data_IF_100735039048
#
_entry.id   IF_100735039048
#
_cell.length_a   1.000
_cell.length_b   1.000
_cell.length_c   1.000
_cell.angle_alpha   90.00
_cell.angle_beta   90.00
_cell.angle_gamma   90.00
#
_symmetry.space_group_name_H-M   'P 1'
#
loop_
_entity.id
_entity.type
_entity.pdbx_description
1 polymer ?
#
# COMPACT_ATOMS: atom_id res chain seq x y z
N UNK A 1 -2.21 23.84 4.95
CA UNK A 1 -2.70 23.77 6.27
C UNK A 1 -3.26 22.36 6.66
N UNK A 2 -3.09 21.41 6.43
CA UNK A 2 -4.13 20.24 7.42
C UNK A 2 -3.38 20.23 8.94
N UNK A 3 -4.21 19.93 10.14
CA UNK A 3 -3.86 19.09 11.04
C UNK A 3 -3.88 17.48 10.64
N UNK A 4 -2.98 16.76 10.69
CA UNK A 4 -3.43 15.29 10.74
C UNK A 4 -3.25 14.65 11.84
N UNK A 5 -3.89 14.14 12.66
CA UNK A 5 -3.77 13.13 13.95
C UNK A 5 -3.69 11.78 13.06
N UNK A 6 -2.33 11.18 13.99
CA UNK A 6 -1.63 9.83 13.20
C UNK A 6 -1.88 9.22 15.18
N UNK A 7 -2.67 7.93 15.38
CA UNK A 7 -2.45 7.47 16.84
C UNK A 7 -2.46 6.09 15.82
N UNK A 8 -1.10 6.13 15.80
CA UNK A 8 -0.36 4.38 15.55
C UNK A 8 -0.06 3.91 16.79
N UNK A 9 -0.44 2.94 17.25
CA UNK A 9 -0.04 2.25 18.68
C UNK A 9 0.81 1.06 17.96
N UNK A 10 2.50 1.01 17.70
CA UNK A 10 2.98 0.10 17.59
C UNK A 10 3.99 -0.20 18.35
N UNK A 11 3.57 -1.27 19.30
CA UNK A 11 4.25 -1.64 20.64
C UNK A 11 4.76 -3.12 20.26
N UNK A 12 6.09 -3.36 19.52
CA UNK A 12 6.99 -4.51 18.73
C UNK A 12 7.73 -4.97 19.56
N UNK A 13 7.97 -6.52 20.09
CA UNK A 13 9.04 -7.53 20.17
C UNK A 13 9.56 -7.17 21.49
N UNK A 14 9.51 -7.95 22.66
CA UNK A 14 10.77 -8.75 23.34
C UNK A 14 10.45 -10.22 23.23
N UNK A 15 12.31 -10.38 22.81
CA UNK A 15 12.50 -12.12 22.25
C UNK A 15 13.02 -12.64 23.10
N UNK A 16 13.03 -13.83 23.12
CA UNK A 16 13.58 -15.21 23.33
C UNK A 16 13.77 -15.48 24.83
N UNK A 17 12.71 -16.75 25.27
CA UNK A 17 14.35 -17.37 25.97
C UNK A 17 13.51 -19.28 26.07
N UNK A 18 14.28 -19.89 25.77
CA UNK A 18 13.58 -21.30 24.83
C UNK A 18 14.48 -22.37 26.29
N UNK A 19 14.10 -23.26 27.31
CA UNK A 19 14.32 -24.06 28.12
C UNK A 19 13.79 -25.23 28.42
N UNK A 20 13.63 -26.22 27.77
CA UNK A 20 13.88 -27.60 28.28
C UNK A 20 12.87 -27.84 29.14
N UNK A 21 11.89 -28.83 29.27
CA UNK A 21 11.40 -29.62 30.17
C UNK A 21 10.57 -31.33 29.46
N UNK A 22 12.18 -32.15 29.77
CA UNK A 22 11.58 -33.61 29.50
C UNK A 22 10.87 -33.88 29.87
N UNK A 23 10.12 -35.16 29.89
CA UNK A 23 8.99 -36.16 30.79
C UNK A 23 9.88 -36.98 31.71
N UNK A 24 9.12 -36.77 33.11
CA UNK A 24 9.24 -37.77 33.75
C UNK A 24 8.73 -39.17 33.62
N UNK A 25 9.33 -39.92 34.07
CA UNK A 25 8.88 -41.48 34.16
C UNK A 25 9.50 -42.42 35.32
N UNK A 26 8.46 -42.83 35.94
CA UNK A 26 8.54 -44.41 36.36
C UNK A 26 7.95 -44.27 38.13
N UNK A 27 7.28 -44.83 38.44
CA UNK A 27 7.09 -44.75 40.14
C UNK A 27 6.10 -46.69 40.39
N UNK A 28 6.90 -47.54 40.42
CA UNK A 28 6.52 -48.64 41.04
C UNK A 28 8.44 -50.05 41.33
N UNK A 29 8.37 -50.67 42.42
CA UNK A 29 7.38 -51.12 42.84
C UNK A 29 8.08 -51.54 44.84
N UNK A 30 7.21 -51.54 45.44
CA UNK A 30 7.41 -52.43 46.84
C UNK A 30 5.74 -52.48 47.54
N UNK A 31 5.37 -53.05 48.48
CA UNK A 31 6.00 -54.63 49.15
C UNK A 31 5.76 -54.74 50.41
N UNK A 32 5.32 -56.83 50.19
CA UNK A 32 5.29 -56.68 51.87
C UNK A 32 4.23 -56.95 52.48
N UNK A 33 3.21 -58.07 52.94
CA UNK A 33 2.51 -58.65 53.72
C UNK A 33 2.15 -57.98 55.26
N UNK A 34 1.45 -58.38 56.07
CA UNK A 34 0.99 -58.95 57.18
C UNK A 34 -0.27 -59.68 57.11
N UNK A 35 -0.34 -61.05 57.87
CA UNK A 35 -1.51 -62.13 58.20
C UNK A 35 -1.97 -61.93 59.68
N UNK A 36 -3.79 -61.99 59.98
CA UNK A 36 -3.61 -62.30 61.24
C UNK A 36 -4.59 -63.29 61.09
N UNK A 37 -4.28 -63.76 61.87
CA UNK A 37 -4.91 -65.89 61.94
C UNK A 37 -5.74 -65.39 63.71
N UNK A 38 -6.63 -66.11 63.27
CA UNK A 38 -7.42 -66.22 64.90
C UNK A 38 -8.28 -67.63 65.47
N UNK A 39 -8.13 -68.17 66.50
CA UNK A 39 -8.16 -69.58 66.37
C UNK A 39 -8.87 -69.43 68.15
N UNK A 40 -10.24 -70.21 67.88
CA UNK A 40 -10.71 -70.91 68.99
C UNK A 40 -11.89 -71.50 68.24
N UNK A 41 -12.32 -72.74 69.16
CA UNK A 41 -12.32 -74.01 69.58
C UNK A 41 -13.46 -75.11 70.00
N UNK A 42 -13.04 -75.94 70.15
CA UNK A 42 -14.67 -77.11 70.69
C UNK A 42 -14.48 -77.40 71.75
N UNK A 43 -15.78 -77.22 72.83
CA UNK A 43 -15.76 -78.13 73.73
C UNK A 43 -16.84 -78.57 73.91
N UNK A 44 -17.03 -79.78 74.67
CA UNK A 44 -16.32 -80.76 76.05
C UNK A 44 -17.05 -81.63 76.43
N UNK A 45 -16.53 -82.70 76.61
CA UNK A 45 -16.84 -83.91 77.34
C UNK A 45 -17.93 -84.17 78.10
N UNK A 46 -18.50 -85.26 77.84
CA UNK A 46 -18.84 -86.35 79.04
C UNK A 46 -19.22 -87.75 79.01
N UNK A 47 -18.06 -88.68 80.16
CA UNK A 47 -18.16 -89.87 80.00
C UNK A 47 -18.73 -89.95 81.85
N UNK A 48 -19.25 -91.42 81.97
CA UNK A 48 -19.22 -92.06 82.91
C UNK A 48 -19.75 -93.65 82.74
N UNK A 49 -19.41 -94.23 83.91
CA UNK A 49 -19.21 -95.82 83.95
C UNK A 49 -20.17 -96.50 84.21
N UNK A 50 -20.91 -97.66 83.93
CA UNK A 50 -20.60 -98.92 85.73
C UNK A 50 -21.63 -100.01 85.26
N UNK A 51 -21.95 -101.11 85.62
CA UNK A 51 -21.19 -102.04 86.60
C UNK A 51 -21.52 -103.43 86.88
N UNK A 52 -20.89 -104.28 86.62
CA UNK A 52 -21.59 -105.86 87.10
C UNK A 52 -21.35 -105.96 88.66
N UNK A 53 -22.03 -107.51 89.14
CA UNK A 53 -21.29 -108.72 88.68
C UNK A 53 -22.63 -109.92 89.23
N UNK A 54 -22.18 -110.99 88.83
CA UNK A 54 -22.44 -112.61 90.25
C UNK A 54 -24.15 -112.98 89.31
N UNK A 55 -23.82 -114.49 90.12
CA UNK A 55 -22.89 -115.27 90.90
C UNK A 55 -23.55 -116.48 91.28
N UNK A 56 -23.04 -117.82 90.74
CA UNK A 56 -22.98 -119.51 91.77
C UNK A 56 -24.39 -119.86 92.53
N UNK A 57 -24.55 -120.93 92.54
CA UNK A 57 -24.86 -121.86 93.59
C UNK A 57 -25.23 -122.79 93.35
N UNK A 58 -24.38 -124.08 94.41
CA UNK A 58 -24.96 -125.99 93.91
C UNK A 58 -24.23 -126.45 95.77
N UNK A 59 -24.27 -127.63 96.30
CA UNK A 59 -25.47 -128.78 95.57
C UNK A 59 -26.28 -129.72 96.81
N UNK A 60 -25.87 -130.87 96.24
CA UNK A 60 -26.68 -132.56 97.28
C UNK A 60 -27.78 -132.71 96.97
N UNK A 61 -28.31 -133.92 97.13
CA UNK A 61 -27.36 -135.40 98.00
C UNK A 61 -29.07 -135.67 98.72
N UNK A 62 -29.18 -137.16 99.19
CA UNK A 62 -28.13 -138.07 99.23
C UNK A 62 -29.57 -139.13 99.02
N UNK A 63 -28.70 -140.61 98.82
CA UNK A 63 -29.65 -141.62 99.09
C UNK A 63 -29.59 -143.01 100.42
N UNK A 64 -30.71 -143.71 100.32
CA UNK A 64 -29.95 -144.58 101.69
C UNK A 64 -30.89 -145.64 101.62
N UNK A 65 -30.76 -146.88 101.33
CA UNK A 65 -31.70 -148.21 102.01
C UNK A 65 -32.01 -148.74 102.83
N UNK A 66 -32.31 -149.82 103.71
CA UNK A 66 -32.59 -150.99 103.68
C UNK A 66 -31.77 -151.60 105.06
N UNK A 67 -32.93 -152.84 105.94
CA UNK A 67 -32.70 -153.95 106.44
C UNK A 67 -31.64 -154.45 107.11
N UNK A 68 -31.77 -154.92 108.23
CA UNK A 68 -32.34 -156.59 108.79
C UNK A 68 -31.46 -157.32 109.21
N UNK A 69 -31.47 -158.27 110.70
CA UNK A 69 -31.41 -159.67 110.63
C UNK A 69 -30.29 -160.46 110.77
N UNK A 70 -30.28 -161.00 111.99
CA UNK A 70 -30.42 -162.62 112.94
C UNK A 70 -29.50 -163.47 112.11
N UNK A 71 -28.44 -164.14 113.31
CA UNK A 71 -28.32 -165.65 114.10
C UNK A 71 -28.33 -166.73 113.14
N UNK A 72 -27.53 -167.84 113.12
CA UNK A 72 -26.34 -167.91 113.81
C UNK A 72 -25.81 -169.10 113.66
N UNK A 73 -24.37 -169.66 112.89
CA UNK A 73 -24.11 -170.55 113.29
C UNK A 73 -22.44 -170.27 112.57
N UNK A 74 -21.60 -169.85 113.45
CA UNK A 74 -20.18 -169.17 113.42
C UNK A 74 -19.28 -169.99 112.34
N UNK A 75 -18.86 -169.62 111.22
CA UNK A 75 -17.47 -169.59 110.28
C UNK A 75 -16.28 -168.58 110.50
N UNK A 76 -15.27 -168.70 110.27
CA UNK A 76 -14.16 -167.83 110.58
C UNK A 76 -14.68 -166.85 109.41
N UNK A 77 -14.52 -165.60 110.56
CA UNK A 77 -14.62 -163.93 109.71
C UNK A 77 -13.61 -163.59 108.78
N UNK A 78 -12.61 -164.17 107.73
CA UNK A 78 -11.36 -164.26 106.51
C UNK A 78 -12.79 -163.95 105.42
N UNK A 79 -12.20 -163.52 105.43
CA UNK A 79 -13.39 -163.68 103.72
C UNK A 79 -12.59 -164.85 102.53
N UNK A 80 -13.40 -166.00 102.20
CA UNK A 80 -13.11 -167.44 101.80
C UNK A 80 -12.19 -168.16 103.02
N UNK A 81 -12.50 -167.99 104.02
CA UNK A 81 -12.09 -169.14 104.93
C UNK A 81 -13.34 -170.02 105.22
N UNK A 82 -13.55 -170.79 105.17
CA UNK A 82 -14.86 -171.63 105.68
C UNK A 82 -14.74 -173.03 107.06
N UNK A 83 -13.63 -172.53 107.57
CA UNK A 83 -13.10 -173.43 109.01
C UNK A 83 -14.12 -173.09 109.97
N UNK A 84 -14.36 -173.13 110.63
CA UNK A 84 -15.62 -173.67 111.90
C UNK A 84 -15.02 -173.33 112.76
N UNK A 85 -15.40 -172.33 113.52
CA UNK A 85 -15.00 -171.67 114.80
C UNK A 85 -14.55 -172.56 116.04
N UNK A 86 -13.57 -173.13 116.85
CA UNK A 86 -13.22 -173.36 117.90
C UNK A 86 -14.29 -173.54 119.17
N UNK A 87 -15.14 -174.62 119.83
CA UNK A 87 -15.84 -174.46 120.71
C UNK A 87 -14.84 -173.46 121.80
N UNK A 88 -15.71 -172.78 122.57
CA UNK A 88 -15.52 -172.01 123.66
C UNK A 88 -16.06 -171.54 125.08
N UNK A 89 -15.65 -172.12 125.87
CA UNK A 89 -16.51 -172.04 127.74
C UNK A 89 -16.51 -170.28 128.05
N UNK A 90 -17.13 -170.09 128.97
CA UNK A 90 -17.28 -168.96 129.31
C UNK A 90 -16.39 -167.94 129.17
N UNK A 91 -16.49 -166.70 127.54
CA UNK A 91 -16.27 -165.80 127.00
C UNK A 91 -16.58 -165.30 126.04
N UNK A 92 -16.48 -163.72 125.41
CA UNK A 92 -16.57 -163.75 124.23
C UNK A 92 -16.40 -164.36 122.94
N UNK A 93 -16.75 -164.67 122.19
CA UNK A 93 -16.74 -165.67 121.12
C UNK A 93 -15.26 -164.92 119.57
N UNK A 94 -14.36 -166.18 119.61
CA UNK A 94 -13.48 -165.80 118.65
C UNK A 94 -14.10 -165.50 117.12
N UNK A 95 -13.80 -164.37 116.66
CA UNK A 95 -14.16 -164.34 115.04
C UNK A 95 -13.78 -165.07 114.22
N UNK A 96 -12.54 -165.26 114.04
CA UNK A 96 -11.75 -166.21 113.39
C UNK A 96 -10.77 -167.38 114.06
N UNK A 97 -10.85 -168.41 112.92
CA UNK A 97 -10.33 -169.56 113.88
C UNK A 97 -9.07 -169.65 114.21
N UNK A 98 -8.01 -168.69 113.38
CA UNK A 98 -6.55 -168.38 113.81
C UNK A 98 -6.84 -166.77 113.89
N UNK A 99 -5.11 -166.99 114.66
CA UNK A 99 -4.76 -165.24 114.76
C UNK A 99 -4.35 -164.86 113.60
N UNK A 100 -3.91 -165.99 112.34
CA UNK A 100 -3.22 -165.60 111.34
C UNK A 100 -4.45 -164.81 110.53
N UNK A 101 -5.73 -165.61 110.89
CA UNK A 101 -6.42 -164.93 109.61
C UNK A 101 -7.31 -163.68 110.48
N UNK A 102 -7.12 -163.42 111.95
CA UNK A 102 -7.09 -161.51 112.27
C UNK A 102 -6.63 -161.25 111.70
N UNK A 103 -5.09 -161.52 111.75
CA UNK A 103 -3.77 -160.36 111.31
C UNK A 103 -3.83 -159.91 109.64
N UNK A 104 -4.61 -160.86 108.65
CA UNK A 104 -4.75 -160.95 107.39
C UNK A 104 -5.99 -160.24 107.48
N UNK A 105 -7.22 -160.27 108.10
CA UNK A 105 -8.00 -159.22 107.94
C UNK A 105 -7.97 -157.86 108.87
N UNK A 106 -7.13 -157.77 109.14
CA UNK A 106 -6.33 -156.30 109.56
C UNK A 106 -5.30 -155.78 108.30
N UNK A 107 -4.68 -156.64 107.60
CA UNK A 107 -3.84 -156.43 106.38
C UNK A 107 -4.67 -155.91 105.28
N UNK A 108 -5.49 -156.52 105.06
CA UNK A 108 -6.98 -156.07 104.35
C UNK A 108 -8.00 -155.01 103.99
N UNK A 109 -7.86 -154.60 105.87
CA UNK A 109 -8.88 -153.11 106.04
C UNK A 109 -7.81 -151.80 106.17
N UNK A 110 -6.61 -151.97 106.28
CA UNK A 110 -5.72 -151.26 105.70
C UNK A 110 -5.07 -150.62 104.67
N UNK A 111 -5.16 -151.92 103.62
CA UNK A 111 -5.07 -151.65 102.17
C UNK A 111 -6.16 -151.21 101.32
N UNK A 112 -7.73 -151.36 102.02
CA UNK A 112 -8.94 -150.38 101.91
C UNK A 112 -8.54 -149.09 102.30
N UNK A 113 -8.50 -148.90 103.86
CA UNK A 113 -8.33 -147.23 104.09
C UNK A 113 -7.20 -146.49 103.61
N UNK A 114 -5.81 -147.05 102.83
CA UNK A 114 -5.31 -146.75 102.28
C UNK A 114 -5.84 -146.16 100.83
N UNK A 115 -6.47 -146.97 100.60
CA UNK A 115 -7.06 -147.27 98.57
C UNK A 115 -8.11 -145.87 98.79
N UNK A 116 -8.87 -145.64 99.64
CA UNK A 116 -10.09 -145.06 100.00
C UNK A 116 -9.71 -143.23 99.90
N UNK A 117 -8.17 -143.06 100.05
CA UNK A 117 -7.42 -141.63 100.98
C UNK A 117 -6.67 -141.25 99.11
N UNK A 118 -5.48 -142.58 99.08
CA UNK A 118 -4.63 -142.14 97.72
C UNK A 118 -5.52 -142.01 96.46
N UNK A 119 -6.78 -142.75 96.77
CA UNK A 119 -7.41 -142.58 95.02
C UNK A 119 -7.84 -141.07 94.71
N UNK A 120 -8.75 -140.84 96.08
CA UNK A 120 -9.12 -139.28 95.75
C UNK A 120 -8.06 -138.18 95.62
N UNK A 121 -7.03 -138.17 96.38
CA UNK A 121 -5.68 -137.45 96.63
C UNK A 121 -5.06 -137.16 94.88
N UNK A 122 -4.96 -138.43 93.96
CA UNK A 122 -4.55 -138.93 92.87
C UNK A 122 -5.30 -138.01 91.93
N UNK A 123 -6.83 -138.08 91.89
CA UNK A 123 -7.59 -137.23 91.07
C UNK A 123 -8.01 -135.86 91.48
N UNK A 124 -7.55 -135.65 92.68
CA UNK A 124 -7.41 -133.69 93.28
C UNK A 124 -5.69 -133.09 92.46
N UNK A 125 -4.87 -134.13 92.21
CA UNK A 125 -3.64 -133.59 91.87
C UNK A 125 -3.64 -134.06 90.04
N UNK A 126 -4.17 -135.06 89.67
CA UNK A 126 -4.60 -134.53 88.18
C UNK A 126 -5.29 -134.10 87.85
N UNK A 127 -6.51 -133.25 88.60
CA UNK A 127 -7.62 -131.96 88.51
C UNK A 127 -6.48 -130.47 88.62
N UNK A 128 -5.81 -130.56 89.12
CA UNK A 128 -4.73 -129.60 89.99
C UNK A 128 -3.52 -129.39 88.84
N UNK A 129 -3.50 -130.40 87.93
CA UNK A 129 -2.86 -130.43 86.33
C UNK A 129 -3.13 -129.87 85.49
N UNK A 130 -4.08 -130.44 85.18
CA UNK A 130 -4.80 -130.23 83.89
C UNK A 130 -5.47 -128.38 84.16
N UNK A 131 -6.29 -128.14 85.18
CA UNK A 131 -6.46 -126.83 85.79
C UNK A 131 -5.80 -125.65 84.96
N UNK A 132 -4.60 -125.25 85.27
CA UNK A 132 -3.59 -124.39 84.84
C UNK A 132 -3.14 -124.87 83.33
N UNK A 133 -3.49 -125.68 82.50
CA UNK A 133 -3.32 -125.66 81.30
C UNK A 133 -4.25 -125.49 80.24
N UNK A 134 -5.46 -125.40 81.07
CA UNK A 134 -7.01 -125.11 80.36
C UNK A 134 -7.41 -123.52 80.69
N UNK A 135 -6.74 -122.92 82.02
CA UNK A 135 -6.37 -121.72 82.27
C UNK A 135 -5.41 -121.23 81.24
N UNK A 136 -4.47 -121.42 80.89
CA UNK A 136 -3.45 -121.04 80.16
C UNK A 136 -4.20 -120.78 78.14
N UNK A 137 -4.57 -122.17 78.18
CA UNK A 137 -5.12 -122.17 77.14
C UNK A 137 -6.31 -121.28 76.51
N UNK A 138 -7.07 -120.88 77.61
CA UNK A 138 -7.95 -120.06 77.46
C UNK A 138 -7.69 -118.25 77.60
N UNK A 139 -6.21 -118.56 78.17
CA UNK A 139 -5.37 -116.90 77.93
C UNK A 139 -5.07 -116.71 76.91
N UNK A 140 -4.47 -117.64 76.06
CA UNK A 140 -4.47 -117.48 74.53
C UNK A 140 -5.18 -117.44 73.63
N UNK A 141 -6.56 -117.97 73.70
CA UNK A 141 -7.54 -117.43 72.85
C UNK A 141 -7.89 -116.24 73.18
N UNK A 142 -8.49 -115.57 74.39
CA UNK A 142 -8.58 -114.58 74.74
C UNK A 142 -7.38 -113.06 74.30
N UNK A 143 -6.44 -113.60 74.75
CA UNK A 143 -5.01 -112.46 74.37
C UNK A 143 -5.02 -113.12 71.78
N UNK A 144 -5.40 -114.19 71.64
CA UNK A 144 -5.89 -113.88 70.31
C UNK A 144 -7.05 -113.21 70.07
N UNK A 145 -8.09 -113.55 70.58
CA UNK A 145 -9.61 -112.52 70.13
C UNK A 145 -9.10 -111.32 70.48
N UNK A 146 -8.60 -111.13 71.45
CA UNK A 146 -8.36 -109.18 71.48
C UNK A 146 -7.34 -108.60 70.37
N UNK A 147 -6.46 -109.60 70.34
CA UNK A 147 -5.46 -109.26 69.03
C UNK A 147 -6.31 -109.01 67.72
N UNK A 148 -7.01 -110.02 67.30
CA UNK A 148 -8.15 -109.63 66.59
C UNK A 148 -9.11 -109.07 66.42
N UNK A 149 -9.28 -108.38 67.43
CA UNK A 149 -10.46 -107.38 67.60
C UNK A 149 -9.34 -105.70 67.74
N UNK A 150 -8.34 -105.64 67.70
CA UNK A 150 -7.52 -104.69 67.91
C UNK A 150 -6.73 -104.34 66.03
N UNK A 151 -6.65 -105.69 65.73
CA UNK A 151 -6.28 -105.82 64.59
C UNK A 151 -7.19 -105.30 63.54
N UNK A 152 -8.69 -105.90 63.92
CA UNK A 152 -9.85 -105.27 63.44
C UNK A 152 -10.40 -103.55 63.63
N UNK A 153 -10.18 -103.36 64.48
CA UNK A 153 -9.95 -101.62 64.97
C UNK A 153 -9.76 -100.98 64.52
N UNK A 154 -7.97 -101.14 64.41
CA UNK A 154 -6.94 -100.33 63.76
C UNK A 154 -7.29 -100.48 62.12
N UNK A 155 -7.75 -101.82 61.54
CA UNK A 155 -8.16 -101.31 60.12
C UNK A 155 -9.24 -100.68 59.70
N UNK A 156 -10.41 -100.82 60.69
CA UNK A 156 -11.23 -100.03 61.02
C UNK A 156 -11.13 -98.69 61.00
N UNK A 157 -10.79 -98.19 61.54
CA UNK A 157 -9.71 -96.52 61.75
C UNK A 157 -8.81 -96.32 60.57
N UNK A 158 -8.06 -96.81 60.09
CA UNK A 158 -6.93 -96.48 58.97
C UNK A 158 -8.37 -96.90 57.57
N UNK A 159 -9.31 -97.71 57.64
CA UNK A 159 -10.48 -96.72 56.39
C UNK A 159 -11.19 -95.89 57.09
N UNK A 160 -11.41 -95.47 57.99
CA UNK A 160 -12.28 -94.11 58.12
C UNK A 160 -11.25 -92.85 58.24
N UNK A 161 -9.83 -93.33 58.38
CA UNK A 161 -8.40 -92.08 57.85
C UNK A 161 -8.43 -92.13 56.60
N UNK A 162 -8.29 -92.71 55.62
CA UNK A 162 -8.33 -92.95 54.12
C UNK A 162 -9.71 -92.18 53.56
N UNK A 163 -10.97 -92.38 53.94
CA UNK A 163 -11.88 -92.31 53.12
C UNK A 163 -12.14 -90.34 53.80
N UNK A 164 -11.83 -90.36 55.09
CA UNK A 164 -12.35 -88.73 55.66
C UNK A 164 -10.33 -87.68 54.97
N UNK A 165 -9.56 -88.63 54.72
CA UNK A 165 -8.42 -87.90 53.55
C UNK A 165 -8.58 -87.52 52.39
N UNK A 166 -9.46 -88.72 51.28
CA UNK A 166 -10.07 -88.46 50.15
C UNK A 166 -11.10 -87.53 50.36
N UNK A 167 -11.91 -87.69 50.98
CA UNK A 167 -13.35 -86.78 51.49
C UNK A 167 -12.41 -85.27 51.38
N UNK A 168 -11.37 -84.70 52.33
CA UNK A 168 -10.68 -83.66 52.17
C UNK A 168 -10.15 -83.03 51.31
N UNK A 169 -9.32 -84.19 50.58
CA UNK A 169 -8.95 -83.70 49.25
C UNK A 169 -9.74 -83.25 47.96
N UNK A 170 -10.99 -84.34 47.79
CA UNK A 170 -12.51 -84.17 47.15
C UNK A 170 -12.47 -82.67 47.51
N UNK A 171 -12.81 -82.13 48.24
CA UNK A 171 -13.28 -80.34 48.78
C UNK A 171 -12.27 -80.08 48.75
N UNK A 172 -11.26 -79.82 48.52
CA UNK A 172 -10.15 -79.44 48.26
C UNK A 172 -10.06 -79.27 46.52
N UNK A 173 -10.19 -79.78 46.18
CA UNK A 173 -10.24 -79.97 44.34
C UNK A 173 -11.38 -78.98 43.83
N UNK A 174 -12.46 -78.96 44.87
CA UNK A 174 -13.61 -78.81 44.04
C UNK A 174 -13.76 -77.49 44.29
N UNK A 175 -13.21 -77.08 46.19
CA UNK A 175 -12.57 -74.93 45.85
C UNK A 175 -11.77 -74.95 45.26
N UNK A 176 -10.88 -75.43 44.66
CA UNK A 176 -9.83 -75.40 43.99
C UNK A 176 -10.31 -74.85 41.91
N UNK A 177 -11.58 -75.81 41.84
CA UNK A 177 -12.09 -75.70 40.56
C UNK A 177 -13.07 -74.84 40.52
N UNK A 178 -14.00 -74.47 41.53
CA UNK A 178 -15.10 -73.57 41.85
C UNK A 178 -14.10 -72.30 41.89
N UNK A 179 -12.61 -71.95 42.47
CA UNK A 179 -12.00 -70.07 42.40
C UNK A 179 -11.57 -70.23 41.21
N UNK A 180 -10.89 -71.37 40.24
CA UNK A 180 -10.51 -71.36 39.11
C UNK A 180 -11.58 -70.73 38.10
N UNK A 181 -12.82 -71.31 38.30
CA UNK A 181 -14.24 -71.39 37.20
C UNK A 181 -14.37 -69.16 37.68
N UNK A 182 -14.45 -69.08 38.90
CA UNK A 182 -14.77 -67.71 39.11
C UNK A 182 -13.36 -67.16 38.55
N UNK A 183 -12.42 -67.00 38.37
CA UNK A 183 -11.00 -66.57 38.16
C UNK A 183 -10.83 -66.18 36.50
N UNK A 184 -11.81 -67.16 35.86
CA UNK A 184 -12.10 -67.30 34.57
C UNK A 184 -12.98 -66.49 34.33
N UNK A 185 -14.10 -66.34 34.51
CA UNK A 185 -15.40 -65.31 34.47
C UNK A 185 -14.86 -64.26 34.93
N UNK A 186 -14.38 -63.62 36.02
CA UNK A 186 -13.90 -62.61 36.28
C UNK A 186 -12.68 -61.87 35.31
N UNK A 187 -11.55 -62.67 34.57
CA UNK A 187 -10.89 -62.33 33.42
C UNK A 187 -11.62 -62.38 32.01
N UNK A 188 -12.72 -63.08 31.71
CA UNK A 188 -13.56 -62.74 30.21
C UNK A 188 -14.11 -61.54 30.25
N UNK A 189 -15.29 -61.46 32.06
CA UNK A 189 -15.97 -60.09 32.01
C UNK A 189 -14.78 -59.00 31.57
N UNK A 190 -13.39 -58.72 32.31
CA UNK A 190 -12.22 -57.58 32.00
C UNK A 190 -11.67 -57.62 30.52
N UNK A 191 -11.98 -59.08 29.95
CA UNK A 191 -11.78 -58.87 28.53
C UNK A 191 -12.66 -58.71 27.51
N UNK A 192 -13.75 -58.56 27.72
CA UNK A 192 -15.03 -58.02 26.90
C UNK A 192 -15.13 -56.23 27.43
N UNK A 193 -15.23 -55.88 28.81
CA UNK A 193 -15.09 -54.97 28.86
C UNK A 193 -13.89 -53.98 28.37
N UNK A 194 -12.50 -54.65 28.48
CA UNK A 194 -11.57 -54.17 27.55
C UNK A 194 -11.74 -53.92 26.31
N UNK A 195 -12.14 -54.60 25.46
CA UNK A 195 -12.48 -54.79 24.08
C UNK A 195 -13.70 -53.94 24.01
N UNK A 196 -15.01 -53.38 24.72
CA UNK A 196 -15.70 -52.56 24.25
C UNK A 196 -14.88 -51.00 24.42
N UNK A 197 -14.64 -51.02 25.56
CA UNK A 197 -12.90 -49.58 25.80
C UNK A 197 -12.69 -49.43 24.31
N UNK A 198 -11.75 -50.38 23.96
CA UNK A 198 -10.98 -50.18 23.13
C UNK A 198 -11.84 -49.78 21.37
N UNK A 199 -12.92 -50.51 21.68
CA UNK A 199 -13.72 -49.92 20.35
C UNK A 199 -14.20 -48.91 20.93
N UNK A 200 -14.90 -48.71 21.68
CA UNK A 200 -15.17 -47.19 21.93
C UNK A 200 -14.15 -45.74 22.22
N UNK A 201 -12.74 -46.33 21.92
CA UNK A 201 -11.84 -45.23 22.14
C UNK A 201 -11.50 -45.33 20.15
N UNK A 202 -11.85 -46.78 19.60
CA UNK A 202 -11.04 -46.41 17.71
C UNK A 202 -12.41 -45.68 17.23
N UNK A 203 -13.84 -45.89 17.74
CA UNK A 203 -14.63 -44.49 17.28
C UNK A 203 -14.67 -43.39 17.58
N UNK A 204 -14.39 -43.08 19.00
CA UNK A 204 -13.59 -41.52 19.17
C UNK A 204 -12.58 -41.38 17.93
N UNK A 205 -11.59 -42.05 18.15
CA UNK A 205 -10.76 -41.75 17.10
C UNK A 205 -10.93 -41.27 15.57
N UNK A 206 -11.33 -42.22 15.20
CA UNK A 206 -12.25 -42.05 13.78
C UNK A 206 -13.39 -40.68 14.00
N UNK A 207 -13.69 -40.80 14.51
CA UNK A 207 -14.66 -39.34 14.62
C UNK A 207 -13.51 -37.86 15.07
N UNK A 208 -12.58 -38.11 15.71
CA UNK A 208 -11.94 -36.74 15.56
C UNK A 208 -11.60 -36.82 14.40
N UNK A 209 -10.05 -37.61 13.72
CA UNK A 209 -10.23 -37.73 12.38
C UNK A 209 -11.03 -37.52 11.50
N UNK A 210 -12.64 -37.48 11.68
CA UNK A 210 -13.08 -36.80 10.25
C UNK A 210 -13.43 -35.66 10.52
N UNK A 211 -13.20 -35.11 11.97
CA UNK A 211 -13.24 -33.53 12.10
C UNK A 211 -12.73 -32.72 11.43
N UNK A 212 -11.44 -33.02 12.00
CA UNK A 212 -10.06 -32.86 11.57
C UNK A 212 -9.87 -33.12 9.85
N UNK A 213 -9.93 -34.05 9.37
CA UNK A 213 -10.45 -33.81 7.52
C UNK A 213 -11.35 -32.50 7.18
N UNK A 214 -12.48 -32.90 7.86
CA UNK A 214 -13.71 -31.29 7.56
C UNK A 214 -13.30 -29.95 7.50
N UNK A 215 -12.60 -29.91 8.71
CA UNK A 215 -11.55 -28.85 9.26
C UNK A 215 -10.53 -28.21 8.08
N UNK A 216 -9.52 -29.19 8.15
CA UNK A 216 -8.65 -28.83 6.90
C UNK A 216 -9.28 -28.53 5.46
N UNK A 217 -10.62 -29.27 4.92
CA UNK A 217 -11.09 -29.09 3.58
C UNK A 217 -11.97 -27.60 3.76
N UNK A 218 -12.57 -27.52 4.86
CA UNK A 218 -13.19 -26.30 5.16
C UNK A 218 -12.00 -25.17 4.75
N UNK A 219 -10.98 -25.37 5.91
CA UNK A 219 -9.66 -24.11 5.66
C UNK A 219 -9.27 -24.21 4.61
N UNK A 220 -8.98 -25.10 3.85
CA UNK A 220 -8.51 -25.21 2.12
C UNK A 220 -9.71 -24.38 1.27
N UNK A 221 -10.62 -24.73 1.66
CA UNK A 221 -11.55 -23.89 0.84
C UNK A 221 -11.50 -21.96 0.71
N UNK A 222 -11.91 -22.07 2.38
CA UNK A 222 -11.99 -20.58 2.80
C UNK A 222 -10.29 -20.05 2.46
N UNK A 223 -9.08 -20.85 2.11
CA UNK A 223 -8.26 -20.20 1.87
C UNK A 223 -7.89 -19.71 0.31
N UNK A 224 -8.60 -20.83 -0.63
CA UNK A 224 -8.81 -20.56 -2.07
C UNK A 224 -9.70 -19.57 -1.89
N UNK A 225 -10.72 -19.20 -1.69
CA UNK A 225 -11.73 -18.57 -1.81
C UNK A 225 -10.94 -16.98 -1.82
N UNK A 226 -10.40 -16.92 -0.18
CA UNK A 226 -8.97 -15.42 0.23
C UNK A 226 -8.70 -15.43 -1.38
N UNK A 227 -7.60 -16.45 -1.44
CA UNK A 227 -6.63 -16.23 -2.44
C UNK A 227 -7.29 -15.78 -3.53
N UNK A 228 -8.62 -16.02 -3.98
CA UNK A 228 -9.75 -15.85 -5.01
C UNK A 228 -9.73 -14.21 -5.03
N UNK A 229 -10.71 -13.93 -3.67
CA UNK A 229 -10.82 -12.49 -3.35
C UNK A 229 -9.82 -11.11 -3.36
N UNK A 230 -8.14 -11.86 -3.34
CA UNK A 230 -7.16 -11.28 -3.05
C UNK A 230 -6.95 -10.76 -4.34
N UNK A 231 -6.88 -11.82 -5.93
CA UNK A 231 -6.30 -11.51 -6.95
C UNK A 231 -7.39 -11.09 -7.94
N UNK A 232 -8.51 -11.17 -7.54
CA UNK A 232 -9.37 -10.22 -8.17
C UNK A 232 -9.28 -8.47 -7.62
N UNK A 233 -9.16 -8.58 -5.62
CA UNK A 233 -8.75 -7.18 -5.64
C UNK A 233 -7.12 -6.56 -6.20
N UNK A 234 -6.59 -7.34 -6.46
CA UNK A 234 -5.26 -6.80 -7.37
C UNK A 234 -5.31 -6.29 -8.60
N UNK A 235 -6.16 -6.89 -9.12
CA UNK A 235 -6.30 -7.11 -10.70
C UNK A 235 -7.25 -5.89 -10.52
N UNK A 236 -8.38 -5.69 -10.19
CA UNK A 236 -9.10 -4.90 -10.27
C UNK A 236 -8.32 -3.04 -9.57
N UNK A 237 -7.43 -3.33 -8.63
CA UNK A 237 -5.93 -2.15 -8.26
C UNK A 237 -4.72 -2.03 -9.40
N UNK A 238 -4.84 -2.80 -10.21
CA UNK A 238 -3.98 -2.48 -11.91
C UNK A 238 -5.06 -2.15 -12.56
N UNK A 239 -5.99 -2.69 -13.12
CA UNK A 239 -6.82 -1.59 -13.72
C UNK A 239 -7.27 -0.18 -13.40
N UNK A 240 -8.19 -0.11 -12.61
CA UNK A 240 -7.87 1.15 -11.66
C UNK A 240 -6.33 2.21 -11.84
N UNK A 241 -5.54 1.57 -11.09
CA UNK A 241 -4.07 1.98 -12.12
C UNK A 241 -3.85 2.60 -13.01
N UNK A 242 -4.29 1.38 -14.30
CA UNK A 242 -4.40 1.91 -15.89
C UNK A 242 -4.71 2.93 -15.91
N UNK A 243 -6.37 2.91 -15.34
CA UNK A 243 -7.15 4.03 -15.96
C UNK A 243 -6.68 5.09 -15.37
N UNK A 244 -6.30 5.80 -14.13
CA UNK A 244 -5.71 6.87 -13.40
C UNK A 244 -4.50 7.15 -14.17
N UNK A 245 -3.36 6.04 -15.18
CA UNK A 245 -2.25 6.93 -15.65
C UNK A 245 -3.24 7.51 -17.11
N UNK A 246 -3.93 6.74 -17.73
CA UNK A 246 -4.49 7.16 -18.86
C UNK A 246 -5.46 8.58 -18.57
N UNK A 247 -5.86 8.76 -17.84
CA UNK A 247 -6.69 10.07 -16.96
C UNK A 247 -5.63 11.19 -16.97
N UNK A 248 -4.65 10.73 -16.49
CA UNK A 248 -3.30 11.60 -16.05
C UNK A 248 -2.60 12.05 -17.55
N UNK A 249 -2.46 11.04 -18.50
CA UNK A 249 -2.08 11.23 -19.79
C UNK A 249 -3.06 11.94 -20.92
N UNK A 250 -3.99 11.67 -20.63
CA UNK A 250 -5.60 12.41 -21.61
C UNK A 250 -5.35 14.09 -21.05
N UNK A 251 -5.77 14.21 -19.54
CA UNK A 251 -5.09 15.39 -19.32
C UNK A 251 -3.56 16.41 -19.31
N UNK A 252 -2.78 15.40 -19.51
CA UNK A 252 -1.55 16.08 -19.96
C UNK A 252 -1.78 16.26 -21.54
N UNK A 253 -2.14 15.86 -22.33
CA UNK A 253 -2.81 15.88 -23.77
C UNK A 253 -3.43 17.46 -23.70
N UNK A 254 -4.52 17.00 -23.00
CA UNK A 254 -5.16 18.38 -23.34
C UNK A 254 -4.46 19.77 -22.79
N UNK A 255 -3.88 20.05 -21.62
CA UNK A 255 -3.20 20.99 -20.96
C UNK A 255 -1.78 21.46 -21.95
N UNK A 256 -1.06 20.22 -22.76
CA UNK A 256 -0.13 20.96 -24.18
C UNK A 256 -1.38 21.25 -24.70
N UNK A 257 -2.25 21.52 -25.62
CA UNK A 257 -2.75 21.26 -26.43
C UNK A 257 -3.82 23.09 -26.39
N UNK A 258 -4.25 23.19 -24.99
CA UNK A 258 -4.79 24.60 -24.33
C UNK A 258 -3.33 25.52 -24.46
N UNK A 259 -2.06 25.20 -24.34
CA UNK A 259 -0.93 26.36 -24.08
C UNK A 259 -0.64 26.24 -25.87
N UNK A 260 -0.49 25.68 -26.41
CA UNK A 260 -0.14 25.69 -27.98
C UNK A 260 -1.21 26.54 -27.97
N UNK A 261 -2.51 26.58 -28.33
CA UNK A 261 -3.77 27.17 -29.09
C UNK A 261 -3.55 28.36 -28.18
N UNK A 262 -3.35 28.84 -26.44
CA UNK A 262 -2.77 30.38 -26.08
C UNK A 262 -1.41 30.78 -26.45
N UNK A 263 -0.72 30.09 -26.98
CA UNK A 263 0.57 30.80 -27.71
C UNK A 263 -0.01 31.04 -29.16
N UNK A 264 -0.74 30.58 -29.68
CA UNK A 264 -1.30 30.69 -30.77
C UNK A 264 -2.00 32.35 -31.08
N UNK A 265 -3.02 32.48 -30.21
CA UNK A 265 -3.67 33.18 -30.14
C UNK A 265 -2.91 34.69 -29.74
N UNK A 266 -1.95 34.22 -28.61
CA UNK A 266 -1.14 35.05 -28.26
C UNK A 266 0.04 35.67 -29.77
N UNK A 267 -0.15 34.81 -30.26
CA UNK A 267 1.06 35.18 -31.41
C UNK A 267 0.14 36.17 -33.05
N UNK A 268 -1.19 35.28 -32.73
CA UNK A 268 -2.33 36.42 -33.56
C UNK A 268 -2.55 37.95 -32.75
N UNK A 269 -2.31 37.85 -31.48
CA UNK A 269 -2.58 38.97 -31.04
C UNK A 269 -1.62 40.12 -30.83
N UNK A 270 0.21 39.63 -30.49
CA UNK A 270 0.79 40.48 -30.86
C UNK A 270 1.10 40.89 -32.83
N UNK A 271 1.08 40.24 -33.78
CA UNK A 271 0.93 40.33 -34.90
C UNK A 271 -0.06 41.30 -35.40
N UNK A 272 -1.75 41.24 -34.86
CA UNK A 272 -2.36 42.49 -35.04
C UNK A 272 -2.38 43.65 -34.29
N UNK A 273 -1.47 43.56 -33.18
CA UNK A 273 -1.15 44.51 -32.57
C UNK A 273 0.23 45.51 -33.34
N UNK A 274 1.09 44.62 -33.95
CA UNK A 274 2.42 45.25 -34.63
C UNK A 274 1.51 45.60 -35.88
N UNK A 275 0.65 45.25 -37.26
CA UNK A 275 0.02 45.58 -37.93
C UNK A 275 -0.76 46.71 -37.70
N UNK A 276 -1.66 47.10 -36.64
CA UNK A 276 -2.18 48.74 -36.12
C UNK A 276 -0.92 49.44 -36.07
N UNK A 277 0.21 49.23 -35.41
CA UNK A 277 0.85 50.10 -35.16
C UNK A 277 1.48 50.77 -36.11
N UNK A 278 2.00 49.99 -36.93
CA UNK A 278 2.24 50.13 -38.49
C UNK A 278 1.04 51.04 -39.33
N UNK A 279 -0.14 50.66 -39.45
CA UNK A 279 -0.86 51.18 -39.79
C UNK A 279 -0.96 52.66 -39.05
N UNK A 280 -1.46 53.16 -38.24
CA UNK A 280 -0.91 54.52 -37.15
C UNK A 280 0.43 54.65 -37.66
N UNK A 281 1.50 54.30 -37.90
CA UNK A 281 2.61 55.55 -38.37
C UNK A 281 2.52 55.93 -39.68
N UNK A 282 1.81 54.76 -40.36
CA UNK A 282 1.76 55.09 -42.06
C UNK A 282 0.61 55.83 -42.01
N UNK A 283 -0.49 56.11 -41.00
CA UNK A 283 -1.60 57.39 -41.32
C UNK A 283 -0.92 58.66 -40.54
N UNK A 284 0.04 58.78 -39.74
CA UNK A 284 0.81 60.06 -39.25
C UNK A 284 1.83 60.30 -40.55
N UNK A 285 2.40 59.38 -41.08
CA UNK A 285 2.97 60.07 -41.79
C UNK A 285 2.47 60.94 -43.19
N UNK A 286 1.31 60.02 -43.85
CA UNK A 286 0.39 60.76 -44.72
C UNK A 286 -0.37 62.08 -43.87
N UNK A 287 -0.73 62.14 -42.53
CA UNK A 287 -1.48 63.32 -42.21
C UNK A 287 -0.13 64.35 -42.02
N UNK A 288 1.30 64.10 -41.52
CA UNK A 288 2.08 65.15 -42.08
C UNK A 288 2.64 65.39 -43.24
N UNK A 289 2.68 64.43 -44.19
CA UNK A 289 3.06 64.83 -45.57
C UNK A 289 1.91 65.95 -46.05
N UNK A 290 0.53 65.26 -45.74
CA UNK A 290 -0.58 66.09 -46.39
C UNK A 290 -0.86 67.87 -45.70
N UNK A 291 -0.14 67.56 -44.04
CA UNK A 291 0.10 69.15 -43.42
C UNK A 291 1.81 69.66 -44.24
N UNK A 292 2.41 68.83 -44.76
CA UNK A 292 3.44 69.87 -45.48
C UNK A 292 2.86 70.42 -46.69
N UNK A 293 1.62 69.60 -47.39
CA UNK A 293 1.21 69.97 -48.48
C UNK A 293 0.62 70.99 -48.68
N UNK A 294 -0.31 70.98 -47.65
CA UNK A 294 -1.52 71.81 -47.49
C UNK A 294 -0.43 73.35 -47.17
N UNK A 295 0.63 73.41 -46.15
CA UNK A 295 1.61 74.52 -46.09
C UNK A 295 2.17 74.82 -47.15
N UNK A 296 2.88 74.45 -48.33
CA UNK A 296 3.68 74.56 -49.23
C UNK A 296 2.27 75.36 -49.95
N UNK A 297 1.06 74.50 -50.22
CA UNK A 297 0.45 75.34 -51.12
C UNK A 297 -0.44 76.71 -50.58
N UNK A 298 -0.75 76.90 -49.88
CA UNK A 298 -1.07 78.26 -48.59
C UNK A 298 -0.03 78.88 -48.75
N UNK A 299 1.29 78.87 -48.77
CA UNK A 299 2.54 79.90 -49.49
C UNK A 299 3.05 79.90 -50.92
N UNK A 300 2.36 78.89 -52.03
CA UNK A 300 1.59 79.05 -53.02
C UNK A 300 0.87 79.82 -53.70
N UNK A 301 -0.07 79.78 -53.19
CA UNK A 301 -0.83 80.62 -53.07
C UNK A 301 -0.92 82.14 -52.47
N UNK A 302 -0.33 82.43 -51.80
CA UNK A 302 0.47 83.25 -50.66
C UNK A 302 1.03 84.47 -52.09
N UNK A 303 2.37 83.25 -52.31
CA UNK A 303 2.90 83.70 -53.02
C UNK A 303 2.14 84.22 -54.99
N UNK A 304 1.06 83.85 -55.33
CA UNK A 304 0.77 84.34 -56.71
C UNK A 304 -0.46 85.05 -56.53
N UNK A 305 -0.65 84.95 -55.28
CA UNK A 305 -1.84 86.47 -54.89
C UNK A 305 -0.50 87.99 -54.33
N UNK A 306 0.96 87.61 -54.20
CA UNK A 306 1.46 88.58 -53.92
C UNK A 306 1.66 89.42 -55.60
N UNK A 307 2.08 88.04 -56.84
CA UNK A 307 2.29 88.48 -58.32
C UNK A 307 0.94 88.97 -59.18
N UNK A 308 -0.29 88.57 -58.21
CA UNK A 308 -1.41 88.98 -58.79
C UNK A 308 -1.28 90.64 -58.99
N UNK A 309 -0.78 90.92 -57.39
CA UNK A 309 -1.03 92.11 -56.95
C UNK A 309 0.04 92.86 -57.80
N UNK A 310 1.13 92.43 -57.51
CA UNK A 310 2.13 93.02 -58.15
C UNK A 310 1.74 93.21 -59.89
N UNK A 311 1.34 92.49 -60.76
CA UNK A 311 0.73 92.54 -62.13
C UNK A 311 -0.12 93.51 -61.77
N UNK A 312 -1.05 93.69 -61.34
CA UNK A 312 -2.06 94.78 -60.97
C UNK A 312 -1.43 95.98 -61.21
N UNK A 313 -0.29 95.77 -59.78
CA UNK A 313 0.15 97.35 -59.71
C UNK A 313 0.53 97.94 -61.42
N UNK A 314 1.97 96.88 -61.79
CA UNK A 314 2.44 96.86 -63.00
C UNK A 314 1.42 97.43 -64.13
N UNK A 315 0.16 96.75 -64.32
CA UNK A 315 -0.45 96.86 -65.17
C UNK A 315 -1.34 98.61 -64.70
N UNK A 316 -1.41 99.28 -63.71
CA UNK A 316 -1.90 100.20 -63.41
C UNK A 316 -0.88 101.57 -63.30
N UNK A 317 0.46 100.85 -63.01
CA UNK A 317 1.36 102.12 -63.56
C UNK A 317 1.67 102.08 -65.19
N UNK A 318 1.90 101.36 -65.83
CA UNK A 318 1.77 101.39 -67.10
C UNK A 318 0.36 102.44 -67.96
N UNK A 319 -0.90 101.76 -66.98
CA UNK A 319 -1.91 102.89 -67.91
C UNK A 319 -2.07 104.39 -67.50
N UNK A 320 -0.95 104.84 -66.16
CA UNK A 320 -0.55 105.89 -65.58
C UNK A 320 0.55 106.59 -66.69
N UNK A 321 1.46 105.84 -66.90
CA UNK A 321 2.36 106.19 -67.68
C UNK A 321 1.68 106.72 -68.91
N UNK A 322 0.98 105.41 -69.76
CA UNK A 322 0.09 105.41 -71.28
C UNK A 322 -0.46 107.05 -71.33
N UNK A 323 -1.28 107.19 -69.82
CA UNK A 323 -2.21 108.82 -69.96
C UNK A 323 -1.70 109.68 -69.50
N UNK A 324 -0.44 109.72 -68.88
CA UNK A 324 0.70 110.47 -68.78
C UNK A 324 1.11 110.99 -70.54
N UNK A 325 1.50 109.78 -71.05
CA UNK A 325 2.51 110.09 -72.35
C UNK A 325 1.46 110.94 -73.22
N UNK A 326 0.05 110.54 -73.24
CA UNK A 326 -1.03 110.78 -74.04
C UNK A 326 -1.34 112.45 -73.65
N UNK A 327 -1.27 113.10 -72.38
CA UNK A 327 -1.30 113.92 -72.13
C UNK A 327 -0.29 114.72 -72.59
N UNK A 328 0.93 114.46 -72.44
CA UNK A 328 2.25 115.06 -73.23
C UNK A 328 1.99 114.90 -74.49
N UNK A 329 1.92 114.30 -75.62
CA UNK A 329 1.29 114.09 -76.53
C UNK A 329 0.39 115.24 -77.51
N UNK A 330 -0.52 115.28 -76.54
CA UNK A 330 -1.42 116.11 -76.54
C UNK A 330 -0.78 117.79 -76.63
N UNK A 331 -0.15 118.26 -75.52
CA UNK A 331 0.47 119.33 -75.39
C UNK A 331 1.81 119.52 -75.84
N UNK A 332 2.70 118.37 -76.87
CA UNK A 332 3.14 118.67 -77.70
C UNK A 332 2.59 118.91 -78.98
N UNK A 333 1.36 118.23 -79.24
CA UNK A 333 0.59 118.71 -80.34
C UNK A 333 0.30 120.24 -80.43
N UNK A 334 0.25 120.91 -79.44
CA UNK A 334 -0.93 122.11 -79.30
C UNK A 334 0.42 122.91 -79.32
N UNK A 335 1.74 122.65 -78.73
CA UNK A 335 3.07 123.19 -78.56
C UNK A 335 3.34 123.73 -80.58
N UNK A 336 2.84 122.29 -81.31
CA UNK A 336 3.41 121.99 -82.92
C UNK A 336 2.25 122.74 -83.74
N UNK A 337 1.42 122.90 -83.40
CA UNK A 337 0.18 123.88 -83.86
C UNK A 337 0.36 125.13 -83.55
N UNK A 338 1.03 126.08 -82.38
CA UNK A 338 1.34 126.89 -81.91
C UNK A 338 2.65 127.73 -82.94
N UNK A 339 3.54 126.38 -82.96
CA UNK A 339 4.92 126.77 -83.96
C UNK A 339 4.29 126.95 -85.36
N UNK A 340 3.37 126.42 -85.72
CA UNK A 340 2.60 126.30 -87.20
C UNK A 340 2.54 127.47 -87.57
N UNK A 341 1.12 127.84 -86.19
CA UNK A 341 0.72 129.46 -86.86
C UNK A 341 1.75 130.58 -86.62
N UNK A 342 3.26 130.40 -86.31
CA UNK A 342 3.58 131.31 -85.80
C UNK A 342 4.43 131.38 -87.39
N UNK A 343 5.21 130.20 -88.10
CA UNK A 343 5.92 130.15 -89.19
C UNK A 343 4.94 130.63 -90.08
N UNK A 344 3.90 130.48 -90.12
CA UNK A 344 2.77 131.21 -91.16
C UNK A 344 3.21 132.56 -91.02
N UNK A 345 2.59 133.38 -89.93
CA UNK A 345 2.87 134.63 -89.71
C UNK A 345 4.23 135.21 -90.10
N UNK A 346 5.22 134.43 -89.97
CA UNK A 346 6.49 134.81 -90.15
C UNK A 346 6.69 135.08 -91.33
N UNK A 347 6.43 133.97 -92.19
CA UNK A 347 5.79 133.63 -94.05
C UNK A 347 5.66 134.83 -94.54
N UNK A 348 4.22 135.45 -94.25
CA UNK A 348 3.41 136.62 -94.65
C UNK A 348 4.02 137.88 -94.23
N UNK A 349 5.21 138.15 -92.86
CA UNK A 349 5.70 138.83 -92.76
C UNK A 349 6.94 139.09 -94.12
N UNK A 350 7.68 137.66 -94.36
CA UNK A 350 8.37 137.97 -95.44
C UNK A 350 8.12 138.17 -96.60
N UNK A 351 7.06 137.94 -96.89
CA UNK A 351 6.38 138.28 -97.97
C UNK A 351 6.15 139.87 -98.34
N UNK A 352 5.72 139.61 -97.24
CA UNK A 352 5.30 141.86 -96.83
C UNK A 352 6.87 142.51 -97.22
N UNK A 353 7.74 142.00 -96.23
CA UNK A 353 9.08 142.47 -96.64
C UNK A 353 10.07 142.13 -98.27
N UNK A 354 9.65 141.35 -98.65
CA UNK A 354 10.12 141.11 -99.99
C UNK A 354 9.50 142.50 -101.48
N UNK A 355 7.99 142.52 -100.80
CA UNK A 355 7.49 142.98 -101.85
C UNK A 355 7.98 144.58 -101.64
N UNK A 356 8.36 144.90 -100.55
CA UNK A 356 8.94 146.41 -99.77
C UNK A 356 10.41 146.53 -100.81
N UNK A 357 11.06 145.44 -100.45
CA UNK A 357 12.31 145.15 -101.36
C UNK A 357 12.20 145.61 -102.48
N UNK A 358 11.74 145.21 -103.35
CA UNK A 358 11.01 145.30 -104.72
C UNK A 358 10.76 146.76 -105.00
N UNK A 359 9.94 147.31 -104.24
CA UNK A 359 9.25 148.56 -104.53
C UNK A 359 11.15 149.62 -104.11
N UNK A 360 11.51 149.41 -103.22
CA UNK A 360 13.11 149.80 -102.85
C UNK A 360 14.12 150.01 -103.90
N UNK A 361 14.37 148.74 -104.62
CA UNK A 361 14.89 148.32 -105.71
C UNK A 361 14.23 149.21 -107.04
N UNK A 362 13.42 149.19 -107.73
CA UNK A 362 12.63 149.92 -108.40
C UNK A 362 12.98 151.41 -108.37
N UNK A 363 12.94 151.97 -107.41
CA UNK A 363 13.05 153.17 -107.01
C UNK A 363 14.67 153.63 -106.98
N UNK A 364 14.95 152.11 -106.96
CA UNK A 364 16.78 152.47 -106.54
C UNK A 364 17.45 152.61 -108.77
N UNK A 365 16.94 151.52 -109.17
CA UNK A 365 16.86 151.38 -110.51
C UNK A 365 16.62 152.90 -111.63
N UNK A 366 15.64 153.47 -110.67
CA UNK A 366 15.25 154.61 -111.56
C UNK A 366 16.44 156.18 -111.80
N UNK A 367 16.63 155.55 -110.39
CA UNK A 367 17.90 156.96 -109.81
C UNK A 367 19.11 156.91 -110.22
N UNK A 368 19.55 155.45 -110.35
CA UNK A 368 20.78 155.24 -111.25
C UNK A 368 20.79 156.30 -113.12
N UNK A 369 19.30 155.62 -113.39
CA UNK A 369 19.30 155.67 -114.63
C UNK A 369 19.23 157.40 -115.08
N UNK A 370 19.56 158.28 -113.74
CA UNK A 370 19.18 159.47 -113.95
C UNK A 370 21.02 160.08 -114.03
N UNK A 371 21.57 159.40 -112.93
CA UNK A 371 23.25 159.84 -113.02
C UNK A 371 23.92 159.55 -114.20
N UNK A 372 23.72 158.46 -114.60
CA UNK A 372 24.06 157.90 -116.24
C UNK A 372 23.98 158.96 -117.07
N UNK A 373 22.38 159.50 -116.92
CA UNK A 373 22.53 159.94 -118.46
C UNK A 373 23.24 161.52 -117.85
N UNK A 374 23.67 161.86 -116.76
CA UNK A 374 23.75 163.32 -116.08
C UNK A 374 25.36 162.98 -116.49
N UNK A 375 26.24 162.19 -116.49
CA UNK A 375 26.92 161.79 -116.53
C UNK A 375 27.80 161.96 -118.18
N UNK A 376 26.88 161.44 -118.84
CA UNK A 376 27.21 161.41 -120.66
C UNK A 376 26.68 162.73 -120.77
N UNK A 377 26.06 163.96 -120.24
CA UNK A 377 25.92 165.17 -120.50
C UNK A 377 27.30 165.95 -120.25
N UNK A 378 28.32 165.24 -118.94
CA UNK A 378 29.14 165.99 -118.57
C UNK A 378 30.35 165.79 -119.63
N UNK A 379 30.30 164.27 -119.87
CA UNK A 379 31.68 164.11 -120.87
C UNK A 379 31.27 164.89 -122.24
N UNK A 380 29.88 165.19 -122.96
CA UNK A 380 30.27 166.42 -123.84
C UNK A 380 30.29 167.50 -123.76
N UNK A 381 30.19 167.85 -122.59
CA UNK A 381 30.79 169.57 -122.32
C UNK A 381 32.32 169.42 -121.81
N UNK A 382 32.67 168.27 -121.43
CA UNK A 382 34.63 168.34 -121.34
C UNK A 382 34.97 168.19 -122.67
N UNK A 383 34.21 167.55 -124.23
CA UNK A 383 35.01 167.58 -125.39
C UNK A 383 34.65 168.81 -125.91
N UNK A 384 33.93 169.78 -125.61
CA UNK A 384 33.67 170.99 -126.24
C UNK A 384 34.88 171.46 -125.32
N UNK A 385 35.10 171.84 -124.07
CA UNK A 385 35.52 172.53 -123.80
C UNK A 385 37.41 172.28 -123.60
N UNK A 386 37.76 171.01 -124.36
CA UNK A 386 39.21 170.66 -124.98
C UNK A 386 39.32 171.45 -126.28
N UNK A 387 38.62 171.06 -127.58
CA UNK A 387 38.63 172.00 -128.40
C UNK A 387 38.66 173.75 -128.49
N UNK A 388 38.05 174.09 -127.78
CA UNK A 388 38.61 175.19 -127.65
C UNK A 388 39.43 175.88 -126.83
N UNK A 389 40.41 175.21 -126.39
CA UNK A 389 42.05 175.30 -125.25
C UNK A 389 42.77 174.40 -127.08
N UNK A 390 42.13 173.74 -127.42
CA UNK A 390 43.11 173.89 -128.84
C UNK A 390 42.89 175.09 -129.88
N UNK A 391 41.72 175.71 -129.81
CA UNK A 391 41.59 176.98 -131.02
C UNK A 391 42.36 178.35 -130.23
N UNK A 392 42.61 177.90 -128.80
CA UNK A 392 43.20 179.39 -127.94
C UNK A 392 44.82 178.78 -128.51
N UNK A 393 45.81 177.92 -128.13
CA UNK A 393 46.97 178.05 -127.77
C UNK A 393 47.19 177.77 -129.54
N UNK A 394 46.73 177.43 -131.11
CA UNK A 394 46.69 178.17 -132.17
C UNK A 394 47.11 179.53 -132.45
N UNK A 395 46.90 180.77 -131.73
CA UNK A 395 45.84 181.67 -131.79
C UNK A 395 47.62 182.24 -131.12
N UNK A 396 47.84 182.14 -129.76
CA UNK A 396 48.87 182.47 -129.10
C UNK A 396 50.38 182.19 -129.20
N UNK A 397 50.27 181.27 -130.46
CA UNK A 397 52.20 180.65 -130.74
C UNK A 397 52.61 181.74 -132.31
N UNK A 398 51.55 182.37 -132.91
CA UNK A 398 51.66 183.32 -133.61
C UNK A 398 52.27 184.79 -133.21
N UNK A 399 52.23 185.06 -131.84
CA UNK A 399 52.78 186.23 -131.63
C UNK A 399 53.53 186.83 -130.61
N UNK A 400 54.03 186.07 -130.29
CA UNK A 400 55.20 186.12 -129.00
C UNK A 400 56.84 186.15 -129.64
N UNK A 401 56.78 186.58 -130.86
CA UNK A 401 58.18 186.75 -131.17
C UNK A 401 58.68 188.28 -130.43
N UNK A 402 58.28 188.98 -129.72
CA UNK A 402 58.70 190.26 -129.87
C UNK A 402 58.03 190.78 -127.96
N UNK A 403 58.12 190.79 -126.99
CA UNK A 403 58.31 191.38 -125.77
C UNK A 403 56.90 191.46 -125.32
N UNK A 404 57.18 191.32 -123.66
CA UNK A 404 57.38 192.14 -122.64
C UNK A 404 56.62 191.39 -120.99
N UNK A 405 56.80 191.49 -119.88
CA UNK A 405 56.14 190.17 -119.01
C UNK A 405 55.45 190.96 -117.78
N UNK A 406 54.84 190.12 -117.28
CA UNK A 406 53.89 190.02 -116.05
C UNK A 406 53.41 188.88 -115.91
N UNK A 407 53.76 188.70 -114.81
CA UNK A 407 53.62 189.11 -113.00
C UNK A 407 51.69 188.71 -112.81
N UNK A 408 51.76 188.75 -110.95
CA UNK A 408 50.39 188.80 -110.44
C UNK A 408 49.86 187.47 -110.27
N UNK A 409 49.31 186.71 -109.64
CA UNK A 409 48.42 187.64 -108.05
C UNK A 409 47.28 187.63 -108.02
N UNK A 410 46.21 186.67 -106.93
CA UNK A 410 44.62 187.26 -106.54
C UNK A 410 44.34 185.54 -106.03
N UNK A 411 43.70 185.05 -105.08
CA UNK A 411 42.76 185.63 -104.03
C UNK A 411 41.15 185.71 -104.16
N UNK A 412 40.85 185.24 -103.25
CA UNK A 412 39.42 185.17 -102.99
C UNK A 412 37.94 184.43 -103.62
N UNK A 413 37.05 184.15 -102.78
CA UNK A 413 36.03 184.03 -102.04
C UNK A 413 34.95 183.94 -101.79
N UNK A 414 33.90 183.51 -100.92
CA UNK A 414 32.43 183.64 -100.91
C UNK A 414 31.73 182.52 -101.35
N UNK A 415 30.90 181.45 -100.61
CA UNK A 415 29.45 181.47 -100.35
C UNK A 415 28.45 180.21 -100.56
N UNK A 416 27.76 180.38 -99.34
CA UNK A 416 26.46 180.11 -99.69
C UNK A 416 25.76 178.55 -99.12
N UNK A 417 25.36 178.75 -97.74
CA UNK A 417 25.01 177.66 -96.73
C UNK A 417 23.34 178.17 -96.97
N UNK A 418 22.21 177.10 -96.82
CA UNK A 418 22.02 176.23 -95.29
C UNK A 418 21.01 175.34 -95.49
N UNK A 419 20.71 174.56 -94.01
CA UNK A 419 20.00 174.01 -93.51
C UNK A 419 18.96 173.51 -94.30
N UNK A 420 17.87 172.16 -93.10
CA UNK A 420 18.52 171.85 -91.82
C UNK A 420 17.01 170.87 -91.53
N UNK A 421 17.06 169.91 -90.67
CA UNK A 421 15.99 169.78 -89.89
C UNK A 421 15.11 168.70 -90.18
N UNK A 422 14.33 167.86 -89.26
CA UNK A 422 13.97 167.26 -88.11
C UNK A 422 13.50 166.52 -87.51
N UNK A 423 14.03 165.31 -87.04
CA UNK A 423 13.60 165.11 -85.44
C UNK A 423 12.09 164.15 -84.85
N UNK A 424 12.25 163.43 -84.43
CA UNK A 424 11.27 162.81 -83.26
C UNK A 424 9.83 162.20 -83.92
N UNK A 425 8.74 161.39 -83.42
CA UNK A 425 9.15 160.16 -82.17
C UNK A 425 8.22 159.07 -81.79
N UNK A 426 8.93 158.39 -80.84
CA UNK A 426 7.84 157.10 -80.05
C UNK A 426 6.61 156.41 -80.35
N UNK A 427 6.37 155.57 -80.29
CA UNK A 427 5.43 154.14 -78.98
C UNK A 427 5.36 153.26 -79.63
N UNK A 428 4.71 152.28 -78.43
CA UNK A 428 4.81 150.79 -78.23
C UNK A 428 4.88 149.69 -78.24
#
# INVERSE_FOLDING_TARGET
MPRVSSDVTTGGNGSGEAGEAAPDAGARPAGAAAPTGETTAPAATAPDTGTGPGGEDRPGGENGDGAAARERTGVCALAGCTEPLPPHGRGRPPKYCSKAHADQASRDRRAADAAAVDEPLRQAEALAQRVPAAISALQEQLTALQDFLSKAQDGALARVRRAEAEATAARQAEADAETRALAAEQAREEAVSAAEAAREAQRAAERAAARDRAELEQVRADTDEAISAHRSARDAAIDARAAAEAARDAKAAELRAARDDFDRERARFEAAARAQAEQIAALQAELAHNAQALAAAREALAAAQGETRAEKARAQAAKQARDEAIRYGREAAARADALEVRQRELRDAAERAAAQAAEAQTALAARQALCDRLEADLAAARADAAQQRERAARAEAAAEGNRKPAADEGDGHTGGDPDAASADPASG
#
